data_IF_671919309954
#
_entry.id   IF_671919309954
#
_cell.length_a   1.000
_cell.length_b   1.000
_cell.length_c   1.000
_cell.angle_alpha   90.00
_cell.angle_beta   90.00
_cell.angle_gamma   90.00
#
_symmetry.space_group_name_H-M   'P 1'
#
loop_
_entity.id
_entity.type
_entity.pdbx_description
1 polymer ?
#
# COMPACT_ATOMS: atom_id res chain seq x y z
N UNK A 1 -49.00 -4.60 -24.94
CA UNK A 1 -47.97 -3.36 -24.82
C UNK A 1 -47.67 -2.97 -23.17
N UNK A 2 -48.10 -3.20 -21.72
CA UNK A 2 -48.49 -2.39 -21.35
C UNK A 2 -47.49 -0.97 -20.57
N UNK A 3 -47.26 0.20 -21.26
CA UNK A 3 -46.54 1.26 -21.06
C UNK A 3 -46.73 1.46 -19.50
N UNK A 4 -45.89 1.34 -18.59
CA UNK A 4 -45.20 2.74 -17.98
C UNK A 4 -46.06 3.04 -16.61
N UNK A 5 -46.34 2.69 -15.77
CA UNK A 5 -47.24 2.93 -14.35
C UNK A 5 -46.38 4.29 -14.03
N UNK A 6 -47.07 5.60 -13.99
CA UNK A 6 -46.76 6.33 -13.08
C UNK A 6 -45.91 6.37 -11.41
N UNK A 7 -44.76 7.48 -11.40
CA UNK A 7 -45.05 8.40 -9.91
C UNK A 7 -44.76 8.01 -8.92
N UNK A 8 -44.03 8.91 -8.01
CA UNK A 8 -43.71 9.43 -6.23
C UNK A 8 -42.84 8.16 -6.16
N UNK A 9 -41.62 9.25 -5.58
CA UNK A 9 -41.45 9.95 -3.95
C UNK A 9 -41.00 8.89 -3.35
N UNK A 10 -39.72 8.92 -3.25
CA UNK A 10 -39.42 9.19 -1.53
C UNK A 10 -37.90 10.37 -1.35
N UNK A 11 -38.11 11.16 -0.60
CA UNK A 11 -37.44 12.39 0.17
C UNK A 11 -36.76 11.61 0.88
N UNK A 12 -35.32 12.24 0.96
CA UNK A 12 -34.77 11.78 2.45
C UNK A 12 -33.50 13.02 2.35
N UNK A 13 -33.72 13.80 2.88
CA UNK A 13 -32.97 15.19 4.17
C UNK A 13 -32.49 13.95 4.68
N UNK A 14 -31.29 14.30 4.78
CA UNK A 14 -30.54 14.98 5.83
C UNK A 14 -29.00 14.51 6.22
N UNK A 15 -28.14 15.30 6.80
CA UNK A 15 -27.22 14.53 7.46
C UNK A 15 -25.56 14.00 6.97
N UNK A 16 -24.75 14.01 6.39
CA UNK A 16 -23.76 13.35 6.51
C UNK A 16 -22.38 14.57 5.63
N UNK A 17 -21.47 14.77 6.64
CA UNK A 17 -20.65 15.51 6.64
C UNK A 17 -20.12 14.56 5.84
N UNK A 18 -19.08 14.78 4.65
CA UNK A 18 -17.81 14.54 4.06
C UNK A 18 -18.07 15.49 2.77
N UNK A 19 -16.74 16.62 3.30
CA UNK A 19 -16.03 16.76 1.58
C UNK A 19 -15.44 15.37 0.95
N UNK A 20 -15.57 14.95 0.02
CA UNK A 20 -15.19 14.07 -0.57
C UNK A 20 -14.36 15.19 -1.06
N UNK A 21 -12.80 14.56 0.00
CA UNK A 21 -11.78 15.19 -0.37
C UNK A 21 -11.58 14.38 -2.38
N UNK A 22 -11.56 14.98 -2.95
CA UNK A 22 -11.47 15.08 -4.34
C UNK A 22 -9.78 15.04 -4.58
N UNK A 23 -9.27 13.76 -3.78
CA UNK A 23 -7.94 13.58 -4.57
C UNK A 23 -8.25 12.51 -5.56
N UNK A 24 -8.06 13.45 -6.83
CA UNK A 24 -8.13 12.21 -7.81
C UNK A 24 -6.44 11.58 -7.70
N UNK A 25 -7.12 10.01 -7.64
CA UNK A 25 -5.97 9.64 -7.41
C UNK A 25 -5.17 9.08 -8.45
N UNK A 26 -4.11 9.61 -8.26
CA UNK A 26 -2.95 10.39 -9.63
C UNK A 26 -2.56 8.94 -10.01
N UNK A 27 -2.82 8.39 -11.29
CA UNK A 27 -1.98 7.20 -11.71
C UNK A 27 -0.33 6.60 -10.66
N UNK A 28 -0.43 5.73 -10.26
CA UNK A 28 0.76 5.65 -9.03
C UNK A 28 2.01 4.99 -10.36
N UNK A 29 2.56 5.94 -11.53
CA UNK A 29 3.33 5.17 -12.17
C UNK A 29 4.64 4.75 -11.88
N UNK A 30 4.81 4.67 -10.39
CA UNK A 30 6.23 4.45 -9.51
C UNK A 30 6.34 3.07 -8.31
N UNK A 31 5.19 2.15 -8.78
CA UNK A 31 4.72 1.58 -7.74
C UNK A 31 5.87 0.39 -7.74
N UNK A 32 6.56 -0.22 -8.83
CA UNK A 32 7.15 -1.23 -8.99
C UNK A 32 8.96 -0.31 -8.36
N UNK A 33 9.50 0.99 -8.21
CA UNK A 33 9.94 1.61 -7.74
C UNK A 33 9.83 1.55 -6.54
N UNK A 34 9.03 1.85 -5.65
CA UNK A 34 8.76 1.77 -4.28
C UNK A 34 9.03 0.07 -3.90
N UNK A 35 8.47 -0.84 -4.78
CA UNK A 35 8.63 -2.19 -4.20
C UNK A 35 10.60 -2.39 -4.37
N UNK A 36 11.18 -1.49 -5.30
CA UNK A 36 12.76 -1.91 -5.51
C UNK A 36 13.07 -1.15 -4.24
N UNK A 37 12.75 -0.08 -4.12
CA UNK A 37 13.22 0.34 -2.81
C UNK A 37 13.20 -0.17 -1.64
N UNK A 38 12.00 -1.00 -1.46
CA UNK A 38 11.94 -1.97 -0.07
C UNK A 38 12.99 -2.90 -0.45
N UNK A 39 13.08 -3.70 -1.43
CA UNK A 39 13.90 -4.23 -1.58
C UNK A 39 15.80 -4.19 -0.83
N UNK A 40 15.81 -2.77 -1.87
CA UNK A 40 16.92 -2.37 -1.62
C UNK A 40 17.30 -2.07 0.02
N UNK A 41 16.60 -1.31 0.93
CA UNK A 41 16.53 -1.14 2.19
C UNK A 41 16.24 -1.75 2.99
N UNK A 42 16.07 -3.73 2.84
CA UNK A 42 15.52 -4.31 3.53
C UNK A 42 17.15 -5.21 3.30
N UNK A 43 17.14 -5.37 2.22
CA UNK A 43 19.14 -6.12 1.57
C UNK A 43 19.62 -5.08 2.22
N UNK A 44 19.78 -3.76 2.79
CA UNK A 44 20.81 -2.92 3.68
C UNK A 44 21.04 -3.00 4.82
N UNK A 45 19.91 -3.25 5.29
CA UNK A 45 19.40 -2.72 6.83
C UNK A 45 18.58 -3.84 7.54
N UNK A 46 18.12 -4.84 7.10
CA UNK A 46 17.17 -6.08 7.77
C UNK A 46 18.28 -7.28 8.22
N UNK A 47 18.26 -7.74 9.40
CA UNK A 47 18.96 -8.37 10.34
C UNK A 47 19.04 -9.70 10.25
N UNK A 48 17.19 -9.86 9.64
CA UNK A 48 16.86 -11.18 9.77
C UNK A 48 17.71 -12.47 8.64
N UNK A 49 18.40 -13.05 9.14
CA UNK A 49 18.98 -14.31 8.81
C UNK A 49 18.55 -14.62 7.57
N UNK A 50 17.17 -15.21 8.03
CA UNK A 50 16.04 -16.43 6.53
C UNK A 50 15.60 -15.52 5.39
N UNK A 51 15.01 -14.42 5.48
CA UNK A 51 14.38 -13.54 4.65
C UNK A 51 14.18 -12.55 3.72
N UNK A 52 15.57 -12.26 3.66
CA UNK A 52 15.90 -11.26 2.64
C UNK A 52 15.97 -11.69 1.19
N UNK A 53 16.62 -13.08 0.52
CA UNK A 53 16.52 -13.63 -0.89
C UNK A 53 14.89 -13.70 -1.24
N UNK A 54 14.06 -14.68 -0.17
CA UNK A 54 12.73 -14.76 -0.11
C UNK A 54 11.78 -13.10 -0.22
N UNK A 55 12.56 -12.37 0.37
CA UNK A 55 11.85 -11.08 0.06
C UNK A 55 12.33 -10.84 -1.31
N UNK A 56 13.30 -10.41 -2.03
CA UNK A 56 13.65 -10.72 -3.33
C UNK A 56 12.72 -10.86 -4.62
N UNK A 57 12.26 -12.42 -4.12
CA UNK A 57 12.27 -13.46 -4.79
C UNK A 57 10.59 -12.87 -4.96
N UNK A 58 10.00 -12.60 -4.09
CA UNK A 58 8.41 -12.23 -3.64
C UNK A 58 8.43 -11.29 -4.39
N UNK A 59 8.49 -10.57 -4.33
CA UNK A 59 8.56 -8.99 -5.01
C UNK A 59 9.03 -8.84 -6.46
N UNK A 60 9.77 -9.57 -6.85
CA UNK A 60 10.35 -9.71 -8.32
C UNK A 60 9.37 -10.42 -8.86
N UNK A 61 8.98 -11.33 -8.46
CA UNK A 61 7.65 -12.65 -9.49
C UNK A 61 6.84 -11.46 -9.52
N UNK A 62 5.70 -10.32 -7.92
CA UNK A 62 4.47 -9.70 -7.99
C UNK A 62 4.52 -8.48 -8.97
N UNK A 63 6.31 -8.10 -9.05
CA UNK A 63 6.62 -6.88 -10.36
C UNK A 63 6.52 -7.82 -11.85
N UNK A 64 7.37 -8.91 -11.83
CA UNK A 64 6.85 -9.06 -13.52
C UNK A 64 5.74 -9.93 -13.81
N UNK A 65 4.72 -10.33 -12.80
CA UNK A 65 3.39 -10.39 -13.44
C UNK A 65 2.92 -8.99 -13.40
N UNK A 66 2.90 -7.85 -12.85
CA UNK A 66 2.16 -6.74 -12.77
C UNK A 66 1.01 -6.38 -11.73
N UNK A 67 1.60 -7.46 -10.63
CA UNK A 67 0.37 -6.87 -9.44
C UNK A 67 0.36 -5.81 -8.58
N UNK A 68 1.36 -5.50 -9.05
CA UNK A 68 1.49 -3.64 -8.23
C UNK A 68 0.71 -2.66 -9.22
N UNK A 69 1.36 -3.08 -10.27
CA UNK A 69 0.84 -1.63 -11.57
C UNK A 69 -0.57 -2.14 -11.27
N UNK A 70 -1.23 -2.97 -11.25
CA UNK A 70 -2.44 -3.67 -11.20
C UNK A 70 -3.55 -2.63 -10.08
N UNK A 71 -2.92 -2.76 -8.84
CA UNK A 71 -3.54 -1.56 -7.85
C UNK A 71 -3.77 -0.22 -8.45
N UNK A 72 -5.46 -0.28 -7.97
CA UNK A 72 -5.94 0.78 -8.46
C UNK A 72 -6.00 2.25 -7.77
N UNK A 73 -5.31 1.68 -6.21
CA UNK A 73 -5.10 3.27 -4.97
C UNK A 73 -4.09 2.52 -4.75
N UNK A 74 -3.51 3.71 -3.86
CA UNK A 74 -2.52 3.61 -2.75
C UNK A 74 -2.53 2.69 -1.67
N UNK A 75 -4.02 2.03 -1.25
CA UNK A 75 -4.39 1.49 -0.03
C UNK A 75 -4.55 0.03 -0.53
N UNK A 76 -4.27 -0.24 -1.60
CA UNK A 76 -4.38 -1.51 -2.33
C UNK A 76 -2.80 -1.89 -2.78
N UNK A 77 -2.33 -1.14 -2.83
CA UNK A 77 -1.04 -1.50 -2.93
C UNK A 77 -0.44 -1.99 -0.86
N UNK A 78 -0.10 -0.65 -0.86
CA UNK A 78 0.29 -1.13 0.90
C UNK A 78 -0.46 -2.20 1.24
N UNK A 79 -1.69 -2.62 1.26
CA UNK A 79 -2.18 -3.74 1.85
C UNK A 79 -1.48 -5.17 0.70
N UNK A 80 -1.58 -5.13 -0.31
CA UNK A 80 -0.68 -6.23 -1.21
C UNK A 80 1.13 -6.25 -0.65
N UNK A 81 1.30 -5.12 -0.93
CA UNK A 81 3.15 -5.28 -0.49
C UNK A 81 3.25 -5.72 1.26
N UNK A 82 2.03 -5.32 1.82
CA UNK A 82 2.35 -5.60 3.68
C UNK A 82 2.39 -7.69 3.48
N UNK A 83 1.44 -8.05 2.51
CA UNK A 83 0.91 -9.13 2.70
C UNK A 83 2.28 -10.30 2.08
N UNK A 84 2.93 -9.63 1.13
CA UNK A 84 4.03 -10.51 0.24
C UNK A 84 5.44 -10.00 1.23
N UNK A 85 5.44 -8.52 2.08
CA UNK A 85 6.49 -8.57 3.53
C UNK A 85 6.01 -9.04 4.10
N UNK A 86 4.55 -9.90 4.48
CA UNK A 86 4.54 -10.80 5.60
C UNK A 86 5.04 -12.03 5.10
N UNK A 87 4.63 -12.88 4.02
CA UNK A 87 4.96 -14.35 3.45
C UNK A 87 6.76 -14.71 3.46
N UNK A 88 7.08 -13.19 3.15
CA UNK A 88 8.19 -13.34 2.67
C UNK A 88 9.71 -13.00 4.19
N UNK A 89 9.11 -12.07 5.00
CA UNK A 89 10.01 -11.83 6.18
C UNK A 89 9.13 -12.67 7.39
N UNK A 90 8.06 -13.08 7.67
CA UNK A 90 7.45 -13.97 8.91
C UNK A 90 7.22 -12.93 10.07
N UNK A 91 7.70 -11.07 9.69
CA UNK A 91 8.07 -10.52 10.62
C UNK A 91 7.31 -9.32 10.61
N UNK A 92 6.13 -8.95 11.54
CA UNK A 92 5.10 -8.10 11.58
C UNK A 92 5.59 -6.65 11.45
N UNK A 93 7.09 -6.61 12.16
CA UNK A 93 7.53 -4.99 11.98
C UNK A 93 7.88 -4.70 10.62
N UNK A 94 8.27 -5.53 9.71
CA UNK A 94 8.27 -5.08 8.65
C UNK A 94 7.17 -4.70 8.26
N UNK A 95 7.02 -3.55 7.45
CA UNK A 95 5.72 -2.98 7.05
C UNK A 95 5.16 -1.46 6.47
N UNK A 96 4.79 -1.62 5.40
CA UNK A 96 4.85 -0.18 4.82
C UNK A 96 3.68 0.52 5.30
N UNK A 97 3.55 1.76 5.37
CA UNK A 97 2.67 2.67 6.24
C UNK A 97 2.53 4.13 5.10
N UNK A 98 1.19 4.76 5.24
CA UNK A 98 1.52 6.50 4.75
C UNK A 98 2.11 6.71 5.79
N UNK A 99 2.65 8.23 5.60
CA UNK A 99 4.11 8.76 5.76
C UNK A 99 2.79 9.03 7.55
N UNK A 100 3.38 8.97 8.35
CA UNK A 100 2.77 9.74 9.45
C UNK A 100 3.88 11.08 10.50
N UNK A 101 3.19 11.87 10.90
CA UNK A 101 3.97 13.02 11.67
C UNK A 101 4.83 12.50 13.07
N UNK A 102 4.28 11.01 13.27
CA UNK A 102 4.49 10.46 14.50
C UNK A 102 5.81 10.06 14.76
N UNK A 103 6.45 9.66 13.76
CA UNK A 103 7.37 8.31 13.31
C UNK A 103 8.81 8.31 13.26
N UNK A 104 9.64 8.35 14.46
CA UNK A 104 11.15 8.21 14.29
C UNK A 104 11.39 6.79 14.13
N UNK A 105 11.57 6.13 13.35
CA UNK A 105 12.30 4.80 13.04
C UNK A 105 11.73 4.08 11.50
N UNK A 106 10.82 4.95 10.92
CA UNK A 106 10.32 4.24 9.78
C UNK A 106 11.17 5.03 8.55
N UNK A 107 11.84 4.49 7.28
CA UNK A 107 12.19 5.27 5.88
C UNK A 107 11.46 5.80 5.04
N UNK A 108 11.81 6.84 4.40
CA UNK A 108 10.87 7.37 3.37
C UNK A 108 11.16 6.63 2.19
N UNK A 109 10.21 5.97 1.79
CA UNK A 109 9.79 5.33 0.19
C UNK A 109 9.01 5.86 -0.91
N UNK A 110 9.43 7.38 -0.55
CA UNK A 110 8.61 8.48 -1.17
C UNK A 110 7.05 8.68 -1.76
N UNK A 111 6.61 9.44 -2.33
CA UNK A 111 4.71 9.04 -2.45
C UNK A 111 4.32 9.34 -1.30
N UNK A 112 4.87 9.39 -0.13
CA UNK A 112 4.19 9.73 1.66
C UNK A 112 4.16 8.08 1.60
N UNK A 113 4.84 7.65 1.01
CA UNK A 113 4.66 5.95 2.05
C UNK A 113 6.03 6.37 3.09
N UNK A 114 6.19 4.97 3.69
CA UNK A 114 7.29 4.96 4.82
C UNK A 114 7.32 3.25 5.09
N UNK A 115 8.89 2.49 5.08
CA UNK A 115 9.14 1.80 5.52
C UNK A 115 9.30 1.54 7.39
N UNK A 116 8.22 0.97 7.86
CA UNK A 116 8.75 0.19 9.16
C UNK A 116 9.70 -1.03 9.10
N UNK A 117 10.69 -0.91 10.04
CA UNK A 117 11.39 -2.50 9.54
C UNK A 117 12.35 -2.44 11.25
N UNK A 118 12.88 -3.72 12.12
CA UNK A 118 13.64 -3.87 13.20
C UNK A 118 14.82 -3.68 13.14
N UNK A 119 15.23 -2.68 12.95
CA UNK A 119 16.83 -2.34 12.45
C UNK A 119 17.20 -0.67 12.94
N UNK A 120 17.04 0.15 14.10
CA UNK A 120 18.13 0.91 14.50
C UNK A 120 18.08 0.60 16.04
N UNK A 121 19.03 0.38 16.84
CA UNK A 121 18.62 0.53 18.07
C UNK A 121 18.68 1.88 18.70
N UNK A 122 17.86 1.84 19.47
CA UNK A 122 18.15 3.05 20.84
C UNK A 122 18.90 2.33 21.96
#
# INVERSE_FOLDING_TARGET
MIGGVRVATILVMMLGLTQAASGADKPIAALDAIATRIQVMLRDRYKGDDGLDRVTRVLDIEKRIGAYRAARTKAEFVHRINVDLWVATRDRRVCVSERSTADSGQFDLGMGLQLAMPGIGW
#
